data_IF_821074462550
#
_entry.id   IF_821074462550
#
_cell.length_a   1.000
_cell.length_b   1.000
_cell.length_c   1.000
_cell.angle_alpha   90.00
_cell.angle_beta   90.00
_cell.angle_gamma   90.00
#
_symmetry.space_group_name_H-M   'P 1'
#
loop_
_entity.id
_entity.type
_entity.pdbx_description
1 polymer ?
#
# COMPACT_ATOMS: atom_id res chain seq x y z
N UNK A 1 -4.05 10.28 3.58
CA UNK A 1 -4.97 11.10 4.10
C UNK A 1 -4.28 12.23 5.38
N UNK A 2 -4.46 13.38 5.37
CA UNK A 2 -3.95 14.53 5.99
C UNK A 2 -5.11 14.83 6.88
N UNK A 3 -4.63 14.46 8.14
CA UNK A 3 -5.27 15.25 9.64
C UNK A 3 -4.48 16.73 9.58
N UNK A 4 -5.54 18.02 10.11
CA UNK A 4 -5.23 19.47 10.44
C UNK A 4 -5.06 19.35 11.83
N UNK A 5 -3.57 19.99 12.15
CA UNK A 5 -2.62 20.13 13.07
C UNK A 5 -2.98 21.74 13.97
N UNK A 6 -3.46 22.28 13.18
CA UNK A 6 -3.58 24.00 13.48
C UNK A 6 -4.67 23.93 14.45
N UNK A 7 -4.83 24.56 15.69
CA UNK A 7 -5.74 25.00 16.63
C UNK A 7 -6.43 26.20 15.94
N UNK A 8 -6.02 27.19 15.25
CA UNK A 8 -6.47 28.30 14.40
C UNK A 8 -7.97 28.10 13.84
N UNK A 9 -8.76 28.36 13.88
CA UNK A 9 -9.73 28.83 13.49
C UNK A 9 -9.73 29.22 12.02
N UNK A 10 -10.08 28.33 11.16
CA UNK A 10 -10.72 28.89 9.22
C UNK A 10 -11.00 27.66 8.82
N UNK A 11 -12.66 28.36 8.55
CA UNK A 11 -13.50 27.59 8.02
C UNK A 11 -13.42 26.92 6.51
N UNK A 12 -12.52 28.04 5.47
CA UNK A 12 -11.77 27.44 4.22
C UNK A 12 -11.10 26.26 4.42
N UNK A 13 -10.63 26.05 5.28
CA UNK A 13 -9.25 24.69 5.75
C UNK A 13 -10.24 23.85 5.97
N UNK A 14 -10.21 22.17 5.30
CA UNK A 14 -10.76 20.94 5.38
C UNK A 14 -9.70 20.76 7.26
N UNK A 15 -10.53 20.16 7.69
CA UNK A 15 -10.36 19.32 9.15
C UNK A 15 -9.41 17.96 8.88
N UNK A 16 -9.75 17.16 7.55
CA UNK A 16 -9.46 16.02 7.21
C UNK A 16 -9.37 16.19 5.36
N UNK A 17 -8.18 15.47 5.21
CA UNK A 17 -8.20 15.49 4.25
C UNK A 17 -7.84 13.82 3.22
N UNK A 18 -8.82 12.94 2.79
CA UNK A 18 -8.92 11.81 2.14
C UNK A 18 -8.48 11.96 1.02
N UNK A 19 -7.02 11.30 0.07
CA UNK A 19 -6.11 11.60 -0.54
C UNK A 19 -6.65 10.22 -1.34
N UNK A 20 -7.60 10.21 -1.93
CA UNK A 20 -8.25 9.26 -3.33
C UNK A 20 -7.94 9.19 -4.59
N UNK A 21 -6.83 9.93 -4.77
CA UNK A 21 -6.33 10.29 -6.38
C UNK A 21 -4.85 10.01 -6.43
N UNK A 22 -4.68 9.10 -7.59
CA UNK A 22 -2.59 9.27 -7.24
C UNK A 22 -2.45 10.39 -7.60
N UNK A 23 -3.04 11.40 -8.20
CA UNK A 23 -2.31 13.08 -7.86
C UNK A 23 -3.70 13.96 -7.33
N UNK A 24 -3.17 14.69 -6.58
CA UNK A 24 -4.07 15.69 -5.77
C UNK A 24 -3.40 16.92 -5.74
N UNK A 25 -4.36 17.82 -6.35
CA UNK A 25 -3.56 19.21 -6.38
C UNK A 25 -3.86 20.28 -5.15
N UNK A 26 -3.32 21.27 -4.22
CA UNK A 26 -3.35 21.99 -3.29
C UNK A 26 -3.43 22.93 -3.48
N UNK A 27 -4.21 24.56 -3.27
CA UNK A 27 -3.86 25.83 -3.15
C UNK A 27 -5.70 26.29 -3.33
N UNK A 28 -5.63 27.54 -3.12
CA UNK A 28 -6.56 28.26 -3.10
C UNK A 28 -7.60 28.09 -4.07
N UNK A 29 -7.29 27.61 -5.27
CA UNK A 29 -7.92 26.99 -6.32
C UNK A 29 -7.70 25.37 -6.83
N UNK A 30 -6.82 24.49 -5.90
CA UNK A 30 -6.38 23.37 -6.41
C UNK A 30 -7.88 22.24 -5.83
N UNK A 31 -7.58 20.99 -6.10
CA UNK A 31 -8.38 19.91 -6.08
C UNK A 31 -8.60 20.02 -4.36
N UNK A 32 -8.17 20.94 -3.33
CA UNK A 32 -7.87 20.20 -2.07
C UNK A 32 -7.88 21.71 -2.03
N UNK A 33 -8.90 22.95 -1.87
CA UNK A 33 -9.02 24.58 -1.89
C UNK A 33 -8.50 24.41 -0.09
N UNK A 34 -7.29 25.49 -0.05
CA UNK A 34 -7.05 25.92 1.28
C UNK A 34 -6.31 27.37 1.30
N UNK A 35 -6.78 28.17 2.09
CA UNK A 35 -6.20 29.89 2.14
C UNK A 35 -5.93 30.10 3.54
N UNK A 36 -5.36 31.07 3.86
CA UNK A 36 -5.43 31.34 5.52
C UNK A 36 -6.45 32.70 5.83
N UNK A 37 -6.89 32.64 7.18
CA UNK A 37 -8.27 34.10 6.98
C UNK A 37 -7.39 35.08 6.18
N UNK A 38 -6.42 35.63 6.29
CA UNK A 38 -5.53 36.43 5.62
C UNK A 38 -6.18 36.69 4.31
N UNK A 39 -5.76 35.20 3.52
CA UNK A 39 -6.01 35.14 2.20
C UNK A 39 -4.88 35.51 1.52
N UNK A 40 -5.09 35.10 0.04
CA UNK A 40 -3.91 34.70 -0.66
C UNK A 40 -2.47 35.17 -0.47
N UNK A 41 -2.50 33.91 0.29
CA UNK A 41 -0.92 33.26 0.98
C UNK A 41 -0.27 32.34 0.33
N UNK A 42 -1.73 31.43 0.24
CA UNK A 42 -1.65 29.99 -0.90
C UNK A 42 -1.78 30.30 -2.08
N UNK A 43 -0.69 30.11 -3.10
CA UNK A 43 -1.24 30.03 -4.10
C UNK A 43 -2.06 29.46 -5.07
N UNK A 44 -2.60 29.63 -5.99
CA UNK A 44 -3.87 29.32 -6.36
C UNK A 44 -3.58 27.59 -6.98
N UNK A 45 -2.34 27.06 -7.33
CA UNK A 45 -2.00 25.65 -7.41
C UNK A 45 -0.94 25.88 -6.44
N UNK A 46 -0.92 25.41 -5.09
CA UNK A 46 0.69 26.17 -4.36
C UNK A 46 1.47 24.41 -4.03
N UNK A 47 1.02 23.48 -4.45
CA UNK A 47 1.66 22.01 -4.53
C UNK A 47 0.86 21.00 -4.83
N UNK A 48 1.71 19.69 -5.17
CA UNK A 48 1.12 18.31 -5.58
C UNK A 48 1.34 17.66 -4.86
N UNK A 49 0.53 16.69 -4.11
CA UNK A 49 0.90 15.54 -3.57
C UNK A 49 0.22 14.28 -4.67
N UNK A 50 1.39 13.05 -5.33
CA UNK A 50 0.92 12.11 -5.83
C UNK A 50 1.79 11.09 -5.26
N UNK A 51 1.10 9.63 -5.33
CA UNK A 51 1.49 8.34 -4.97
C UNK A 51 2.26 7.55 -6.31
N UNK A 52 3.52 7.01 -6.62
CA UNK A 52 4.54 6.64 -6.93
C UNK A 52 4.19 5.00 -6.73
N UNK A 53 3.53 4.60 -7.72
CA UNK A 53 3.40 2.71 -7.41
C UNK A 53 4.57 2.18 -7.66
N UNK A 54 5.32 1.16 -7.07
CA UNK A 54 6.15 0.40 -7.09
C UNK A 54 6.06 -1.13 -6.49
N UNK A 55 6.62 -1.86 -7.31
CA UNK A 55 6.46 -3.40 -7.15
C UNK A 55 5.83 -4.05 -5.79
N UNK A 56 7.15 -3.36 -4.89
CA UNK A 56 7.19 -3.75 -3.58
C UNK A 56 5.94 -3.06 -2.78
N UNK A 57 5.65 -1.40 -2.86
CA UNK A 57 5.00 -0.59 -1.82
C UNK A 57 4.85 0.56 -2.79
N UNK A 58 3.38 1.51 -2.37
CA UNK A 58 3.45 2.68 -2.77
C UNK A 58 4.09 3.88 -2.17
N UNK A 59 4.18 4.56 -2.46
CA UNK A 59 4.39 5.88 -1.87
C UNK A 59 4.82 7.35 -2.21
N UNK A 60 4.12 7.89 -1.34
CA UNK A 60 3.63 8.86 -1.39
C UNK A 60 4.37 10.54 -1.26
N UNK A 61 4.31 11.24 -2.46
CA UNK A 61 5.49 12.51 -2.87
C UNK A 61 4.87 13.14 -2.53
N UNK A 62 5.51 14.82 -1.65
CA UNK A 62 4.69 16.18 -2.09
C UNK A 62 5.68 17.03 -2.85
N UNK A 63 5.46 18.14 -3.49
CA UNK A 63 6.01 18.81 -4.70
C UNK A 63 5.59 20.25 -4.85
N UNK A 64 6.13 21.15 -4.17
CA UNK A 64 5.91 22.43 -4.24
C UNK A 64 5.83 22.89 -5.54
N UNK A 65 5.09 23.83 -6.03
CA UNK A 65 4.96 23.92 -7.64
C UNK A 65 5.08 25.08 -7.43
N UNK A 66 6.35 25.95 -6.89
CA UNK A 66 6.56 27.14 -6.95
C UNK A 66 5.95 27.92 -6.51
N UNK A 67 5.37 27.78 -5.25
CA UNK A 67 4.58 28.72 -4.66
C UNK A 67 5.21 29.84 -3.86
N UNK A 68 4.29 30.96 -3.99
CA UNK A 68 5.24 32.09 -3.08
C UNK A 68 5.98 32.28 -2.00
N UNK A 69 4.85 31.43 -0.96
CA UNK A 69 5.17 31.15 0.69
C UNK A 69 5.72 29.68 0.80
N UNK A 70 5.82 28.65 0.13
CA UNK A 70 6.57 27.86 0.12
C UNK A 70 5.57 26.56 0.65
N UNK A 71 6.16 25.52 0.53
CA UNK A 71 5.72 24.35 1.17
C UNK A 71 6.99 23.73 2.00
N UNK A 72 6.84 23.45 3.37
CA UNK A 72 6.93 22.87 4.14
C UNK A 72 6.85 21.53 4.83
N UNK A 73 7.78 20.84 5.21
CA UNK A 73 7.76 19.36 5.62
C UNK A 73 8.89 19.05 6.49
N UNK A 74 8.31 18.60 8.23
CA UNK A 74 9.07 18.65 9.15
C UNK A 74 10.16 19.85 9.62
N UNK A 75 8.61 21.24 9.40
CA UNK A 75 9.64 22.93 9.78
C UNK A 75 10.68 23.04 8.23
N UNK A 76 10.99 22.30 7.52
CA UNK A 76 12.15 22.42 6.21
C UNK A 76 11.26 22.90 4.88
N UNK A 77 11.79 23.77 4.50
CA UNK A 77 11.28 24.17 2.82
C UNK A 77 11.85 23.15 2.06
N UNK A 78 10.60 22.54 1.32
CA UNK A 78 10.67 21.45 0.25
C UNK A 78 10.53 21.84 -1.15
N UNK A 79 11.57 21.56 -2.03
CA UNK A 79 10.65 21.29 -3.63
C UNK A 79 9.61 20.65 -3.52
N UNK A 80 10.73 18.99 -3.39
CA UNK A 80 10.19 18.02 -3.28
C UNK A 80 10.15 16.97 -2.21
N UNK A 81 9.74 16.09 -1.73
CA UNK A 81 9.59 15.26 -0.49
C UNK A 81 9.08 13.82 -0.47
N UNK A 82 9.48 12.87 -0.11
CA UNK A 82 9.32 11.65 0.01
C UNK A 82 8.44 11.73 1.77
N UNK A 83 7.01 11.32 1.67
CA UNK A 83 6.47 11.40 2.84
C UNK A 83 6.33 10.31 3.95
N UNK A 84 6.51 9.81 4.77
CA UNK A 84 6.57 9.13 6.17
C UNK A 84 5.25 9.54 7.06
N UNK A 85 4.86 8.24 7.40
CA UNK A 85 3.65 8.57 8.93
C UNK A 85 4.07 9.21 9.66
N UNK A 86 3.20 11.02 10.10
CA UNK A 86 3.52 11.12 10.98
C UNK A 86 4.32 12.51 10.44
N UNK A 87 4.95 12.59 9.21
CA UNK A 87 5.05 13.88 8.60
C UNK A 87 4.33 15.34 8.64
N UNK A 88 4.55 16.30 9.49
CA UNK A 88 4.42 17.58 9.43
C UNK A 88 4.47 18.27 8.19
N UNK A 89 2.98 18.64 7.49
CA UNK A 89 3.05 19.14 6.04
C UNK A 89 2.25 20.67 6.79
N UNK A 90 3.18 21.78 5.97
CA UNK A 90 2.74 22.93 5.70
C UNK A 90 3.26 23.90 4.62
N UNK A 91 1.32 23.99 4.15
CA UNK A 91 1.52 25.31 2.97
C UNK A 91 1.95 26.80 3.59
N UNK A 92 2.58 27.04 2.39
CA UNK A 92 2.57 28.99 3.16
C UNK A 92 3.05 29.43 4.43
N UNK A 93 4.25 28.64 4.94
CA UNK A 93 5.06 29.33 6.11
C UNK A 93 6.07 30.58 5.74
N UNK A 94 5.99 30.81 4.74
CA UNK A 94 6.66 32.40 4.17
C UNK A 94 7.61 32.29 3.23
N UNK A 95 7.68 33.04 2.44
CA UNK A 95 9.01 33.33 1.01
C UNK A 95 10.22 33.52 1.14
N UNK A 96 10.70 34.39 2.16
CA UNK A 96 12.05 34.72 2.84
C UNK A 96 12.84 32.95 2.60
N UNK A 97 12.66 32.00 2.99
CA UNK A 97 13.15 31.30 3.11
C UNK A 97 13.69 30.24 1.81
N UNK A 98 14.93 29.83 1.61
CA UNK A 98 15.51 29.29 0.09
C UNK A 98 15.05 27.69 0.74
N UNK A 99 14.86 26.86 -0.38
CA UNK A 99 15.14 25.35 -0.17
C UNK A 99 15.80 24.85 1.29
N UNK A 100 15.82 24.02 1.42
CA UNK A 100 16.49 22.73 2.48
C UNK A 100 16.27 24.16 3.77
N UNK A 101 15.90 25.09 4.15
CA UNK A 101 16.17 26.12 4.95
C UNK A 101 15.20 25.56 6.59
N UNK A 102 15.00 25.92 7.58
CA UNK A 102 14.15 25.91 8.10
C UNK A 102 13.52 26.88 9.02
N UNK A 103 12.23 26.58 9.01
CA UNK A 103 11.56 27.33 10.20
C UNK A 103 11.80 27.25 11.92
N UNK A 104 11.53 28.10 12.59
CA UNK A 104 12.14 28.09 13.78
C UNK A 104 10.74 27.35 14.68
N UNK A 105 9.82 27.56 14.30
CA UNK A 105 8.45 27.04 14.42
C UNK A 105 7.26 27.13 13.33
N UNK A 106 6.60 26.57 13.42
CA UNK A 106 5.14 26.66 12.81
C UNK A 106 4.09 26.42 13.01
N UNK A 107 3.80 26.68 14.04
CA UNK A 107 2.77 27.10 15.14
C UNK A 107 1.35 27.69 15.45
N UNK A 108 2.19 28.83 14.70
CA UNK A 108 1.52 30.11 14.41
C UNK A 108 0.73 29.43 12.37
N UNK A 109 1.03 28.26 11.80
CA UNK A 109 0.54 28.13 10.35
C UNK A 109 -0.98 27.96 10.62
N UNK A 110 -1.85 28.23 9.39
CA UNK A 110 -3.18 28.04 9.37
C UNK A 110 -3.42 26.45 9.11
N UNK A 111 -2.67 26.41 7.70
CA UNK A 111 -2.58 25.39 6.79
C UNK A 111 -1.83 24.19 7.14
N UNK A 112 -1.68 23.90 8.28
CA UNK A 112 -1.10 22.83 8.86
C UNK A 112 -1.60 21.46 8.92
N UNK A 113 -0.79 20.14 8.36
CA UNK A 113 -1.36 19.10 8.29
C UNK A 113 -0.55 18.07 8.87
N UNK A 114 -0.52 17.01 9.55
CA UNK A 114 -0.16 15.42 9.44
C UNK A 114 -0.64 14.55 8.90
N UNK A 115 0.51 13.90 7.97
CA UNK A 115 0.21 13.06 6.98
C UNK A 115 0.30 11.45 7.72
N UNK A 116 -0.68 10.37 7.26
CA UNK A 116 -0.22 9.09 7.23
C UNK A 116 -1.14 8.57 5.66
N UNK A 117 -0.18 7.52 5.31
CA UNK A 117 -0.78 6.43 4.55
C UNK A 117 -1.62 5.74 5.02
N UNK A 118 -2.54 5.79 4.04
CA UNK A 118 -3.84 4.71 4.48
C UNK A 118 -3.29 3.78 4.14
N UNK A 119 -3.33 2.41 4.94
CA UNK A 119 -3.25 0.87 4.72
C UNK A 119 -3.62 0.44 3.15
N UNK A 120 -2.89 0.18 2.26
CA UNK A 120 -3.58 -0.65 1.31
C UNK A 120 -4.74 -1.77 1.93
N UNK A 121 -5.57 -1.92 1.18
CA UNK A 121 -7.09 -2.60 1.40
C UNK A 121 -6.21 -3.94 1.51
N UNK A 122 -6.90 -5.18 2.48
CA UNK A 122 -6.45 -6.60 2.17
C UNK A 122 -7.71 -7.29 1.67
N UNK A 123 -7.33 -7.63 0.10
CA UNK A 123 -8.21 -8.90 0.07
C UNK A 123 -7.34 -10.07 -0.12
N UNK A 124 -8.43 -11.35 0.41
CA UNK A 124 -8.43 -12.40 0.51
C UNK A 124 -9.32 -13.29 -0.54
N UNK A 125 -8.68 -13.86 -1.63
CA UNK A 125 -8.34 -14.48 -3.03
C UNK A 125 -9.67 -15.83 -2.78
N UNK A 126 -10.72 -15.62 -2.34
CA UNK A 126 -11.90 -16.86 -2.31
C UNK A 126 -11.84 -17.14 -0.75
N UNK A 127 -12.92 -17.37 -0.93
CA UNK A 127 -13.66 -18.23 0.94
C UNK A 127 -12.65 -18.54 1.78
N UNK A 128 -11.53 -18.02 1.89
CA UNK A 128 -10.49 -18.63 3.46
C UNK A 128 -11.27 -18.33 4.60
N UNK A 129 -11.74 -19.49 5.30
CA UNK A 129 -12.46 -19.70 6.53
C UNK A 129 -11.56 -18.54 7.34
N UNK A 130 -11.57 -17.33 8.13
CA UNK A 130 -11.09 -16.82 8.77
C UNK A 130 -11.59 -17.51 10.64
N UNK A 131 -12.31 -18.37 10.26
CA UNK A 131 -12.46 -18.92 11.60
C UNK A 131 -12.53 -20.57 11.63
N UNK A 132 -11.46 -20.47 10.66
CA UNK A 132 -10.93 -22.26 10.62
C UNK A 132 -10.11 -22.43 11.76
N UNK A 133 -10.97 -23.40 13.19
CA UNK A 133 -10.21 -23.97 14.22
C UNK A 133 -9.76 -24.85 13.56
N UNK A 134 -8.45 -24.78 14.15
CA UNK A 134 -7.46 -26.17 13.90
C UNK A 134 -8.29 -27.21 14.65
N UNK A 135 -8.27 -27.93 13.46
CA UNK A 135 -8.69 -29.47 13.62
C UNK A 135 -7.40 -30.48 12.97
N UNK A 136 -6.46 -30.23 14.34
CA UNK A 136 -5.80 -31.37 13.89
C UNK A 136 -6.09 -32.55 14.12
N UNK A 137 -6.72 -33.10 12.78
CA UNK A 137 -6.63 -34.51 12.22
C UNK A 137 -5.44 -34.78 11.59
N UNK A 138 -4.52 -35.29 12.11
CA UNK A 138 -3.09 -35.70 11.14
C UNK A 138 -3.81 -37.26 11.17
N UNK A 139 -4.71 -37.66 10.31
CA UNK A 139 -4.42 -38.35 9.37
C UNK A 139 -3.37 -38.12 8.15
N UNK A 140 -2.42 -39.24 7.98
CA UNK A 140 -1.49 -39.30 6.99
C UNK A 140 -1.89 -39.43 5.98
N UNK A 141 -2.10 -38.12 4.80
CA UNK A 141 -2.30 -37.85 3.85
C UNK A 141 -0.81 -38.56 2.95
N UNK A 142 -1.24 -39.34 1.93
CA UNK A 142 -0.39 -39.93 1.07
C UNK A 142 -0.93 -39.18 0.35
N UNK A 143 0.45 -38.66 -0.50
CA UNK A 143 0.42 -37.89 -1.74
C UNK A 143 0.13 -38.84 -2.94
N UNK A 144 -0.72 -38.70 -3.95
CA UNK A 144 -1.47 -38.97 -4.79
C UNK A 144 0.23 -39.23 -6.02
N UNK A 145 0.63 -38.98 -6.04
CA UNK A 145 2.25 -39.11 -7.32
C UNK A 145 2.97 -39.79 -6.76
N UNK A 146 3.40 -39.97 -5.43
CA UNK A 146 4.71 -40.68 -4.66
C UNK A 146 4.10 -41.97 -4.18
N UNK A 147 3.12 -41.80 -3.22
CA UNK A 147 2.08 -42.81 -3.25
C UNK A 147 2.59 -42.87 -1.09
N UNK A 148 3.56 -42.18 -0.96
CA UNK A 148 4.56 -41.63 0.33
C UNK A 148 4.01 -41.11 0.93
N UNK A 149 3.81 -40.94 2.53
CA UNK A 149 3.43 -39.41 3.47
C UNK A 149 3.59 -38.34 3.01
N UNK A 150 3.35 -37.56 3.02
CA UNK A 150 3.46 -35.99 1.83
C UNK A 150 4.35 -35.36 2.95
N UNK A 151 5.51 -34.92 1.87
CA UNK A 151 6.53 -34.38 2.81
C UNK A 151 6.75 -32.62 1.99
N UNK A 152 6.61 -31.73 2.90
CA UNK A 152 6.40 -30.44 2.19
C UNK A 152 5.40 -30.30 1.65
N UNK A 153 4.14 -30.19 2.26
CA UNK A 153 2.61 -29.90 1.52
C UNK A 153 2.67 -29.34 0.64
N UNK A 154 2.06 -29.42 -0.42
CA UNK A 154 1.36 -28.18 -1.50
C UNK A 154 -0.25 -28.51 -1.73
N UNK A 155 -1.01 -27.50 -1.02
CA UNK A 155 -2.51 -27.81 -1.73
C UNK A 155 -2.85 -26.82 -2.49
N UNK A 156 -3.45 -27.79 -3.52
CA UNK A 156 -3.61 -27.01 -4.87
C UNK A 156 -5.34 -26.59 -5.04
N UNK A 157 -5.47 -25.42 -5.66
CA UNK A 157 -6.72 -24.59 -5.40
C UNK A 157 -8.23 -25.60 -5.93
N UNK A 158 -7.65 -26.59 -6.06
CA UNK A 158 -9.06 -27.64 -6.24
C UNK A 158 -8.90 -29.02 -4.95
N UNK A 159 -8.08 -28.62 -4.11
CA UNK A 159 -7.88 -28.72 -2.47
C UNK A 159 -7.60 -30.62 -2.55
N UNK A 160 -6.69 -30.54 -3.51
CA UNK A 160 -5.65 -31.69 -3.26
C UNK A 160 -4.34 -31.45 -2.96
N UNK A 161 -3.65 -32.77 -2.18
CA UNK A 161 -2.27 -31.99 -1.54
C UNK A 161 -1.46 -32.93 -1.95
N UNK A 162 -0.27 -32.50 -2.15
CA UNK A 162 0.86 -33.24 -2.93
C UNK A 162 2.17 -32.94 -2.15
N UNK A 163 3.75 -33.78 -2.53
CA UNK A 163 4.63 -33.02 -2.01
C UNK A 163 5.13 -32.55 -3.16
N UNK A 164 5.91 -31.09 -2.63
CA UNK A 164 5.97 -30.13 -3.31
C UNK A 164 6.89 -30.55 -4.34
N UNK A 165 8.21 -31.51 -4.00
CA UNK A 165 8.86 -32.12 -5.06
C UNK A 165 8.04 -32.98 -6.12
N UNK A 166 7.19 -33.82 -5.80
CA UNK A 166 6.77 -34.33 -6.85
C UNK A 166 5.77 -33.36 -7.53
N UNK A 167 5.11 -31.78 -7.15
CA UNK A 167 4.03 -31.30 -7.94
C UNK A 167 4.81 -30.63 -8.59
N UNK A 168 6.19 -30.13 -8.22
CA UNK A 168 7.09 -29.04 -9.31
C UNK A 168 7.58 -30.27 -10.65
N UNK A 169 7.54 -31.54 -10.42
CA UNK A 169 8.45 -32.44 -11.18
C UNK A 169 6.98 -32.85 -12.25
N UNK A 170 6.07 -32.61 -11.82
CA UNK A 170 4.88 -32.56 -12.74
C UNK A 170 4.50 -31.44 -13.78
N UNK A 171 4.58 -30.15 -12.93
CA UNK A 171 4.71 -28.77 -13.40
C UNK A 171 6.08 -28.82 -14.78
N UNK A 172 7.15 -29.06 -14.49
CA UNK A 172 8.06 -29.55 -15.47
C UNK A 172 7.81 -30.29 -16.44
N UNK A 173 7.00 -31.16 -16.37
CA UNK A 173 6.51 -32.43 -17.49
C UNK A 173 5.54 -31.60 -18.22
N UNK A 174 4.67 -30.97 -17.66
CA UNK A 174 3.54 -30.35 -18.65
C UNK A 174 4.09 -29.11 -19.32
N UNK A 175 5.07 -28.18 -18.61
CA UNK A 175 6.12 -27.39 -19.67
C UNK A 175 6.44 -28.16 -20.65
N UNK A 176 7.12 -29.28 -20.71
CA UNK A 176 8.02 -30.10 -22.12
C UNK A 176 6.41 -30.06 -22.94
N UNK A 177 5.88 -30.67 -22.43
CA UNK A 177 4.39 -30.67 -22.95
C UNK A 177 3.89 -29.57 -23.76
N UNK A 178 4.04 -28.46 -23.67
CA UNK A 178 3.72 -26.85 -24.13
C UNK A 178 1.81 -27.17 -23.67
N UNK A 179 1.44 -27.59 -22.90
CA UNK A 179 0.21 -27.69 -22.12
C UNK A 179 0.00 -26.90 -20.78
N UNK A 180 -0.90 -26.49 -20.54
CA UNK A 180 -1.49 -26.08 -19.33
C UNK A 180 -1.42 -27.29 -18.37
N UNK A 181 -0.77 -26.73 -17.02
CA UNK A 181 -0.77 -27.79 -16.18
C UNK A 181 -2.40 -27.97 -15.24
N UNK A 182 -2.58 -29.37 -14.84
CA UNK A 182 -3.87 -29.43 -14.60
C UNK A 182 -3.56 -30.61 -13.51
N UNK A 183 -3.93 -30.69 -12.41
CA UNK A 183 -4.12 -31.11 -11.03
C UNK A 183 -4.24 -32.91 -11.40
N UNK A 184 -3.50 -33.56 -11.26
CA UNK A 184 -3.00 -35.36 -10.83
C UNK A 184 -4.43 -35.74 -11.05
N UNK A 185 -5.25 -35.74 -9.95
CA UNK A 185 -6.12 -36.39 -9.05
C UNK A 185 -7.29 -35.86 -9.91
N UNK A 186 -7.75 -34.37 -10.16
CA UNK A 186 -9.22 -33.82 -10.72
C UNK A 186 -8.65 -33.11 -12.16
N UNK A 187 -7.82 -33.08 -12.69
CA UNK A 187 -7.71 -32.42 -13.85
C UNK A 187 -7.86 -31.21 -13.72
N UNK A 188 -8.10 -30.13 -12.53
CA UNK A 188 -8.66 -28.57 -12.39
C UNK A 188 -7.17 -28.20 -12.82
N UNK A 189 -6.83 -27.23 -14.15
CA UNK A 189 -5.96 -26.55 -14.16
C UNK A 189 -5.27 -25.45 -12.82
N UNK A 190 -3.85 -25.24 -12.87
CA UNK A 190 -3.31 -24.77 -11.90
C UNK A 190 -2.17 -24.35 -12.81
N UNK A 191 -1.48 -22.81 -11.75
CA UNK A 191 -0.18 -22.29 -12.57
C UNK A 191 0.36 -21.70 -10.63
N UNK A 192 1.76 -22.97 -10.98
CA UNK A 192 2.58 -22.54 -9.79
C UNK A 192 3.33 -20.90 -9.28
N UNK A 193 3.17 -20.42 -10.26
CA UNK A 193 3.32 -18.76 -9.92
C UNK A 193 1.86 -18.41 -8.72
N UNK A 194 0.90 -18.63 -7.88
CA UNK A 194 0.63 -18.35 -6.78
C UNK A 194 1.82 -18.80 -5.80
N UNK A 195 2.70 -18.72 -5.86
CA UNK A 195 3.75 -19.12 -4.52
C UNK A 195 4.15 -17.60 -3.97
N UNK A 196 3.41 -16.60 -4.03
CA UNK A 196 3.59 -15.35 -3.39
C UNK A 196 2.72 -15.82 -2.23
N UNK A 197 2.57 -16.15 -1.37
CA UNK A 197 1.52 -16.03 -0.35
C UNK A 197 0.79 -14.67 -0.66
N UNK A 198 0.98 -13.48 -0.70
CA UNK A 198 1.13 -12.04 -1.02
C UNK A 198 1.28 -11.59 -1.75
N UNK A 199 0.59 -11.01 -2.62
CA UNK A 199 0.49 -10.02 -4.32
C UNK A 199 0.30 -8.64 -3.68
N UNK A 200 1.10 -7.24 -4.11
CA UNK A 200 0.32 -6.31 -4.09
C UNK A 200 0.44 -5.45 -5.82
N UNK A 201 -1.19 -5.19 -5.49
CA UNK A 201 -1.83 -4.69 -6.93
C UNK A 201 -2.52 -3.62 -6.74
N UNK A 202 -2.21 -2.46 -6.86
CA UNK A 202 -2.97 -1.42 -7.01
C UNK A 202 -3.60 -0.95 -5.82
N UNK A 203 -2.77 -0.58 -4.78
CA UNK A 203 -3.54 -0.52 -3.70
C UNK A 203 -3.56 -1.22 -2.67
N UNK A 204 -4.20 -2.41 -3.73
CA UNK A 204 -4.82 -4.67 -2.94
C UNK A 204 -3.35 -4.91 -2.72
N UNK A 205 -3.92 -5.11 -1.51
CA UNK A 205 -2.63 -6.83 -0.49
C UNK A 205 -3.41 -7.76 -1.23
N UNK A 206 -3.73 -8.59 -2.03
CA UNK A 206 -3.59 -10.00 -2.21
C UNK A 206 -3.17 -11.22 -1.91
N UNK A 207 -4.05 -11.62 -0.51
CA UNK A 207 -3.57 -12.62 0.19
C UNK A 207 -3.96 -13.89 -0.41
N UNK A 208 -3.10 -14.99 -0.91
CA UNK A 208 -3.54 -16.18 -1.39
C UNK A 208 -3.55 -17.17 -0.95
N UNK A 209 -2.81 -17.20 0.94
CA UNK A 209 -2.78 -18.57 1.10
C UNK A 209 -2.71 -17.86 2.91
N UNK A 210 -3.00 -18.52 4.26
CA UNK A 210 -2.42 -18.20 5.62
C UNK A 210 -1.59 -19.15 5.98
N UNK A 211 -1.57 -20.16 5.19
CA UNK A 211 -0.64 -20.82 5.54
C UNK A 211 0.88 -20.99 6.39
N UNK A 212 1.12 -19.79 5.55
CA UNK A 212 2.68 -19.37 6.11
C UNK A 212 2.94 -19.37 7.48
N UNK A 213 1.83 -18.33 7.76
CA UNK A 213 1.87 -17.76 9.41
C UNK A 213 1.80 -18.63 10.30
N UNK A 214 1.69 -19.82 9.69
CA UNK A 214 1.58 -20.88 11.04
C UNK A 214 3.00 -22.09 10.77
N UNK A 215 3.48 -21.99 9.75
CA UNK A 215 5.36 -23.07 9.47
C UNK A 215 5.80 -22.77 10.82
N UNK A 216 5.48 -21.87 11.68
CA UNK A 216 6.42 -21.38 12.89
C UNK A 216 6.31 -21.74 14.23
N UNK A 217 4.85 -22.33 13.87
CA UNK A 217 4.04 -22.15 15.53
C UNK A 217 3.62 -23.94 15.72
#
# INVERSE_FOLDING_TARGET
>A
MLIRKSNITNYKIPPFIVLNKDKVSFGRRGDVMLDTNQGQEISKIHAYMFMQHRLSKDTWIIEDNYSLNGTYVNKRKIHRQLLCNGDEIVFGAGSIFGYGDRVISTEKAECRYIFYSIPPKVQFYHQIDKNKSIAFKKETEVCPICLEVIEDEVLLLCGHSFCRKCIQKWETECKYCFRSCSCPVCRTEFKLNYCSDISYNNGIILVYSLEYLFRDI
#
